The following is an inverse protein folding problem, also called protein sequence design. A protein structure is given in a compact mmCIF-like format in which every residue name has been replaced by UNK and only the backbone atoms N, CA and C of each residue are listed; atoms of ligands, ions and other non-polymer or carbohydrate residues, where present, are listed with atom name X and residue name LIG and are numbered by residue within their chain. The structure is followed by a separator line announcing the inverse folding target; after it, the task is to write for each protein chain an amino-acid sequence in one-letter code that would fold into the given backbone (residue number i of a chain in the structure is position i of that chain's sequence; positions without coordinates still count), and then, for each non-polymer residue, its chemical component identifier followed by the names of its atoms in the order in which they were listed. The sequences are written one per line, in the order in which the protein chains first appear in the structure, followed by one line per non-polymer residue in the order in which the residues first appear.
data_IF_232920308535
#
_entry.id   IF_232920308535
#
_cell.length_a   1.000
_cell.length_b   1.000
_cell.length_c   1.000
_cell.angle_alpha   90.00
_cell.angle_beta   90.00
_cell.angle_gamma   90.00
#
_symmetry.space_group_name_H-M   'P 1'
#
loop_
_entity.id
_entity.type
_entity.pdbx_description
1 polymer ?
#
# COMPACT_ATOMS: atom_id res chain seq x y z
N UNK A 1 20.85 -0.30 -8.93
CA UNK A 1 20.60 -1.23 -8.09
C UNK A 1 19.23 -1.36 -7.59
N UNK A 2 18.73 -2.47 -7.82
CA UNK A 2 17.69 -2.64 -7.95
C UNK A 2 16.37 -3.08 -6.60
N UNK A 3 15.52 -2.45 -5.75
CA UNK A 3 15.23 -2.10 -4.74
C UNK A 3 13.50 -2.49 -4.17
N UNK A 4 13.27 -3.44 -4.28
CA UNK A 4 11.55 -3.85 -3.61
C UNK A 4 11.20 -2.95 -2.57
N UNK A 5 10.52 -2.68 -2.71
CA UNK A 5 9.98 -1.44 -1.13
C UNK A 5 8.70 -1.41 -1.12
N UNK A 6 7.65 -1.94 -0.30
CA UNK A 6 6.75 -1.71 0.52
C UNK A 6 6.49 -0.79 1.60
N UNK A 7 6.23 0.39 1.42
CA UNK A 7 6.03 1.52 2.03
C UNK A 7 4.95 1.75 2.62
N UNK A 8 4.20 0.74 3.24
CA UNK A 8 3.01 1.01 4.08
C UNK A 8 2.60 0.44 4.58
N UNK A 9 3.04 -0.16 5.59
CA UNK A 9 2.36 -1.28 6.69
C UNK A 9 2.51 -0.68 8.40
N UNK A 10 1.73 -1.45 9.25
CA UNK A 10 1.53 -1.08 10.74
C UNK A 10 2.23 -1.96 11.75
N UNK A 11 2.18 -1.44 12.65
CA UNK A 11 3.46 -2.25 14.12
C UNK A 11 1.74 -2.52 14.48
N UNK A 12 2.32 -3.38 15.50
CA UNK A 12 1.43 -4.54 16.59
C UNK A 12 0.91 -3.33 17.52
N UNK A 13 0.84 -2.11 17.80
CA UNK A 13 0.14 -0.95 18.12
C UNK A 13 -0.98 -0.96 17.33
N UNK A 14 -1.50 -0.86 15.91
CA UNK A 14 -2.42 -0.89 15.36
C UNK A 14 -3.39 -2.08 15.68
N UNK A 15 -4.67 -1.22 15.48
CA UNK A 15 -5.94 -2.29 15.74
C UNK A 15 -6.00 -3.52 14.80
N UNK A 16 -6.19 -4.93 15.32
CA UNK A 16 -6.33 -6.37 14.37
C UNK A 16 -5.00 -6.63 13.68
N UNK A 17 -3.67 -5.91 14.14
CA UNK A 17 -2.50 -6.28 13.45
C UNK A 17 -1.67 -7.63 14.61
N UNK A 18 -0.75 -7.86 14.21
CA UNK A 18 -0.12 -8.91 14.60
C UNK A 18 0.69 -8.57 16.00
N UNK A 19 1.28 -8.92 16.82
CA UNK A 19 1.88 -8.64 17.77
C UNK A 19 3.52 -8.99 17.32
N UNK A 20 3.97 -9.47 16.39
CA UNK A 20 4.90 -9.63 15.78
C UNK A 20 5.23 -8.72 14.74
N UNK A 21 4.21 -7.63 14.36
CA UNK A 21 4.63 -6.25 13.90
C UNK A 21 5.85 -5.12 14.98
N UNK A 22 7.21 -5.63 15.40
CA UNK A 22 8.07 -5.13 16.04
C UNK A 22 9.22 -4.96 14.89
N UNK A 23 10.11 -4.06 14.84
CA UNK A 23 11.30 -3.85 14.35
C UNK A 23 12.06 -4.87 14.25
N UNK A 24 12.50 -5.67 15.58
CA UNK A 24 13.29 -6.74 15.06
C UNK A 24 12.76 -7.55 13.89
N UNK A 25 11.24 -7.98 14.40
CA UNK A 25 10.89 -9.39 13.31
C UNK A 25 10.08 -8.51 11.80
N UNK A 26 10.03 -7.36 12.08
CA UNK A 26 9.96 -6.89 10.99
C UNK A 26 11.03 -6.83 10.10
N UNK A 27 12.52 -6.36 10.46
CA UNK A 27 13.38 -6.58 10.16
C UNK A 27 13.79 -8.30 9.51
N UNK A 28 13.67 -9.18 10.00
CA UNK A 28 13.99 -10.57 9.45
C UNK A 28 12.68 -11.19 8.75
N UNK A 29 11.42 -10.56 8.48
CA UNK A 29 10.59 -11.01 7.63
C UNK A 29 10.63 -10.10 6.76
N UNK A 30 10.94 -8.91 6.50
CA UNK A 30 11.28 -8.16 4.95
C UNK A 30 12.50 -8.71 4.31
N UNK A 31 13.93 -9.44 5.01
CA UNK A 31 14.60 -10.22 4.37
C UNK A 31 14.21 -11.24 4.13
N UNK A 32 13.60 -12.31 4.70
CA UNK A 32 12.40 -13.64 4.34
C UNK A 32 11.81 -13.07 2.81
N UNK A 33 11.12 -11.92 2.96
CA UNK A 33 10.34 -11.40 1.47
C UNK A 33 10.90 -11.17 0.67
N UNK A 34 12.25 -10.53 0.30
CA UNK A 34 13.17 -9.34 -0.26
C UNK A 34 12.87 -8.40 -0.03
N UNK A 35 12.21 -7.55 0.86
CA UNK A 35 11.98 -6.49 1.12
C UNK A 35 13.02 -5.53 1.16
N UNK A 36 14.19 -5.04 -0.18
CA UNK A 36 14.96 -4.10 0.40
C UNK A 36 15.05 -2.56 0.88
N UNK A 37 13.43 -2.28 1.19
CA UNK A 37 12.99 -0.86 1.91
C UNK A 37 12.06 -1.10 2.28
N UNK A 38 11.69 -1.10 3.61
CA UNK A 38 10.10 -0.93 4.76
C UNK A 38 9.80 -0.11 5.16
N UNK A 39 8.66 0.46 4.83
CA UNK A 39 8.08 1.38 6.08
C UNK A 39 8.12 1.08 7.08
N UNK A 40 8.21 1.96 8.20
CA UNK A 40 8.16 2.35 9.86
C UNK A 40 6.55 1.37 10.29
N UNK A 41 5.75 1.98 9.67
CA UNK A 41 4.82 1.74 10.09
C UNK A 41 4.53 3.08 11.06
N UNK A 42 2.86 3.24 11.43
CA UNK A 42 2.43 3.45 12.73
C UNK A 42 3.49 4.81 14.09
N UNK A 43 4.29 5.45 13.48
CA UNK A 43 5.41 6.33 13.94
C UNK A 43 4.73 7.14 14.51
N UNK A 44 3.47 7.98 15.17
CA UNK A 44 2.98 8.21 15.90
C UNK A 44 2.54 7.92 17.17
N UNK A 45 2.69 6.83 17.38
CA UNK A 45 1.97 5.54 18.28
C UNK A 45 3.50 5.87 19.77
N UNK A 46 3.28 6.60 20.58
CA UNK A 46 4.26 6.88 21.23
C UNK A 46 5.59 5.48 21.97
N UNK A 47 4.54 4.74 22.19
CA UNK A 47 5.50 2.96 22.51
C UNK A 47 6.52 3.06 21.35
N UNK A 48 5.66 3.35 19.90
CA UNK A 48 6.09 2.60 18.70
C UNK A 48 7.49 3.42 18.46
N UNK A 49 7.21 4.69 18.77
CA UNK A 49 7.96 5.13 18.46
C UNK A 49 9.50 5.20 19.58
N UNK A 50 9.41 5.21 20.46
CA UNK A 50 10.23 4.62 21.72
C UNK A 50 10.95 3.23 21.06
N UNK A 51 10.30 2.77 20.85
CA UNK A 51 10.87 1.61 19.78
C UNK A 51 11.63 1.57 18.34
N UNK A 52 11.44 2.55 17.85
CA UNK A 52 12.18 3.29 16.51
C UNK A 52 12.96 3.55 17.16
N UNK A 53 13.41 4.46 17.81
CA UNK A 53 14.39 4.94 18.80
C UNK A 53 15.65 4.19 19.07
N UNK A 54 14.55 2.89 19.79
CA UNK A 54 15.64 2.29 20.66
C UNK A 54 16.60 0.98 19.80
N UNK A 55 16.00 0.30 18.52
CA UNK A 55 16.32 -0.16 17.00
C UNK A 55 16.98 0.25 16.03
N UNK A 56 16.26 1.28 15.76
CA UNK A 56 16.71 1.56 14.28
C UNK A 56 17.65 3.05 14.75
N UNK A 57 18.73 3.02 13.66
CA UNK A 57 20.21 3.66 13.15
C UNK A 57 20.07 4.53 12.00
N UNK A 58 20.59 5.60 11.89
CA UNK A 58 20.42 6.08 10.37
C UNK A 58 21.67 5.18 9.67
N UNK A 59 21.14 4.83 8.24
CA UNK A 59 22.16 3.77 7.69
C UNK A 59 22.71 4.39 7.38
N UNK A 60 24.11 4.03 7.14
CA UNK A 60 25.29 4.72 6.38
C UNK A 60 25.46 4.61 5.15
N UNK A 61 25.52 6.40 4.51
CA UNK A 61 25.29 6.27 2.99
C UNK A 61 24.21 6.20 2.66
N UNK A 62 23.51 6.34 3.35
CA UNK A 62 21.74 6.52 2.48
C UNK A 62 21.01 7.83 3.86
N UNK A 63 21.12 8.94 3.78
CA UNK A 63 20.71 9.38 4.55
C UNK A 63 19.29 9.69 4.47
N UNK A 64 18.59 9.58 5.91
CA UNK A 64 17.11 9.69 6.02
C UNK A 64 16.62 8.12 5.98
N UNK A 65 17.44 7.37 5.68
CA UNK A 65 16.80 5.85 5.79
C UNK A 65 17.57 5.55 7.07
N UNK A 66 16.70 4.37 7.80
CA UNK A 66 17.45 4.04 9.04
C UNK A 66 17.17 2.42 8.76
N UNK A 67 17.79 1.37 9.58
CA UNK A 67 18.32 0.37 9.40
C UNK A 67 18.48 -0.21 11.08
N UNK A 68 17.44 -1.66 11.10
CA UNK A 68 17.93 -2.81 11.93
C UNK A 68 18.32 -3.76 11.69
N UNK A 69 19.62 -4.24 12.01
CA UNK A 69 20.30 -5.53 11.65
C UNK A 69 20.83 -5.90 9.94
N UNK A 70 20.44 -4.51 9.35
CA UNK A 70 20.84 -5.11 7.91
C UNK A 70 19.66 -4.70 6.54
N UNK A 71 18.37 -4.82 7.71
CA UNK A 71 17.31 -4.17 6.92
C UNK A 71 16.86 -2.49 7.13
N UNK A 72 17.14 -2.09 5.65
CA UNK A 72 16.65 -0.79 5.85
C UNK A 72 15.19 -0.38 5.63
N UNK A 73 15.08 0.99 6.69
CA UNK A 73 13.10 1.45 6.80
C UNK A 73 13.14 3.17 6.46
N UNK A 74 11.97 2.97 6.19
CA UNK A 74 11.79 4.65 5.73
C UNK A 74 10.67 4.96 6.55
N UNK A 75 10.57 6.23 7.34
CA UNK A 75 9.63 6.94 8.54
C UNK A 75 8.58 6.75 7.52
N UNK A 76 7.58 5.82 8.19
CA UNK A 76 6.46 6.49 7.49
C UNK A 76 5.06 5.77 8.61
N UNK A 77 3.70 6.36 8.22
CA UNK A 77 3.01 6.39 9.36
C UNK A 77 1.61 6.64 8.78
N UNK A 78 0.05 6.05 8.97
CA UNK A 78 -0.63 6.93 8.41
C UNK A 78 -2.07 7.08 9.52
N UNK A 79 -2.51 8.25 9.11
CA UNK A 79 -3.40 8.73 9.91
C UNK A 79 -5.04 8.88 9.38
N UNK A 80 -5.83 8.65 10.45
CA UNK A 80 -7.32 8.28 9.85
C UNK A 80 -7.95 9.99 10.32
N UNK A 81 -8.38 10.76 9.56
CA UNK A 81 -8.87 11.78 9.43
C UNK A 81 -10.31 11.28 9.28
N UNK A 82 -11.23 12.18 9.89
CA UNK A 82 -12.74 11.90 10.47
C UNK A 82 -13.09 12.98 10.64
N UNK A 83 -14.00 13.59 10.03
CA UNK A 83 -14.35 14.94 9.72
C UNK A 83 -15.80 15.45 8.42
N UNK A 84 -16.76 15.27 9.71
CA UNK A 84 -18.35 15.60 8.91
C UNK A 84 -18.81 13.79 8.87
N UNK A 85 -18.64 14.05 7.68
CA UNK A 85 -19.25 12.67 6.43
C UNK A 85 -18.01 11.88 6.08
N UNK A 86 -16.65 12.71 5.73
CA UNK A 86 -15.41 12.18 5.01
C UNK A 86 -14.63 11.33 6.39
N UNK A 87 -14.36 10.33 5.51
CA UNK A 87 -12.72 9.54 6.16
C UNK A 87 -11.93 8.93 5.18
N UNK A 88 -10.55 9.70 5.43
CA UNK A 88 -9.91 9.17 4.56
C UNK A 88 -8.09 9.15 5.41
N UNK A 89 -8.10 8.20 4.98
CA UNK A 89 -6.36 7.54 5.60
C UNK A 89 -5.73 8.23 4.66
N UNK A 90 -4.39 8.72 5.16
CA UNK A 90 -3.18 9.23 4.47
C UNK A 90 -2.04 9.10 5.21
N UNK A 91 -0.98 8.80 4.55
CA UNK A 91 0.13 8.22 4.53
C UNK A 91 1.09 9.21 4.40
N UNK A 92 2.25 9.38 5.63
CA UNK A 92 3.04 9.95 5.33
C UNK A 92 4.26 9.76 5.45
N UNK A 93 5.23 9.98 5.00
CA UNK A 93 6.70 9.35 4.96
C UNK A 93 7.31 10.45 5.80
N UNK A 94 8.43 10.44 6.42
CA UNK A 94 9.60 11.57 7.13
C UNK A 94 10.76 11.24 6.99
N UNK A 95 11.56 12.26 6.94
CA UNK A 95 12.95 12.40 6.27
C UNK A 95 13.87 11.66 7.40
N UNK A 96 13.37 12.12 8.73
CA UNK A 96 14.19 12.04 9.77
C UNK A 96 13.65 11.85 11.45
N UNK A 97 13.31 11.02 12.30
CA UNK A 97 13.33 10.95 13.67
C UNK A 97 13.08 12.57 14.66
N UNK A 98 13.88 13.23 13.84
CA UNK A 98 13.19 15.05 14.50
C UNK A 98 12.05 15.42 14.17
N UNK A 99 12.40 15.51 12.54
CA UNK A 99 10.93 15.72 12.09
C UNK A 99 9.40 14.89 12.20
N UNK A 100 9.99 13.47 12.79
CA UNK A 100 8.58 12.56 13.57
C UNK A 100 8.48 13.01 14.53
N UNK A 101 9.65 13.77 15.49
CA UNK A 101 9.22 13.91 16.62
C UNK A 101 8.42 15.30 16.44
N UNK A 102 8.51 16.17 15.70
CA UNK A 102 7.08 17.29 15.58
C UNK A 102 6.28 16.88 15.24
N UNK A 103 5.99 15.87 14.02
CA UNK A 103 5.28 15.47 13.89
C UNK A 103 4.02 15.63 14.68
N UNK A 104 4.69 14.31 15.74
CA UNK A 104 4.03 13.64 16.63
C UNK A 104 3.38 14.54 17.81
N UNK A 105 4.22 16.05 18.08
CA UNK A 105 3.84 16.65 19.34
C UNK A 105 3.05 17.89 18.69
N UNK A 106 2.88 18.62 17.09
CA UNK A 106 1.85 18.80 16.59
C UNK A 106 0.48 17.71 16.57
N UNK A 107 0.67 16.95 16.04
CA UNK A 107 -0.77 15.74 15.95
C UNK A 107 -1.09 15.72 17.16
N UNK A 108 -0.42 15.18 18.34
CA UNK A 108 -0.79 15.24 20.08
C UNK A 108 -1.64 16.34 20.32
N UNK A 109 -1.50 17.45 19.45
CA UNK A 109 -2.28 18.53 19.97
C UNK A 109 -3.73 18.43 19.64
N UNK A 110 -3.72 17.20 18.72
CA UNK A 110 -5.30 17.51 17.67
C UNK A 110 -5.81 16.44 18.10
N UNK A 111 -5.22 15.27 18.85
CA UNK A 111 -6.36 14.11 19.26
C UNK A 111 -5.67 13.04 20.19
N UNK A 112 -5.54 11.91 20.21
CA UNK A 112 -4.85 11.19 21.02
C UNK A 112 -3.78 9.96 20.13
N UNK A 113 -2.97 10.26 19.89
CA UNK A 113 -1.88 9.57 19.55
C UNK A 113 -1.56 8.05 20.17
N UNK A 114 -2.15 7.45 21.05
CA UNK A 114 -1.86 6.78 22.07
C UNK A 114 -3.12 5.42 21.85
N UNK A 115 -4.31 5.64 21.53
CA UNK A 115 -5.44 4.88 21.23
C UNK A 115 -5.02 3.55 19.96
N UNK A 116 -3.97 3.88 19.24
CA UNK A 116 -4.00 2.98 17.91
C UNK A 116 -3.18 3.36 17.53
N UNK A 117 -2.08 2.53 16.72
CA UNK A 117 -1.50 2.95 15.72
C UNK A 117 -1.12 3.43 14.21
N UNK A 118 -2.53 3.61 14.05
CA UNK A 118 -3.27 4.70 13.68
C UNK A 118 -4.66 5.40 14.00
N UNK A 119 -3.59 6.79 14.52
CA UNK A 119 -4.62 7.67 15.43
C UNK A 119 -5.64 8.17 14.52
N UNK A 120 -6.84 8.20 15.19
CA UNK A 120 -8.33 9.00 14.55
C UNK A 120 -8.22 10.14 14.95
N UNK A 121 -8.11 11.14 14.02
CA UNK A 121 -7.72 12.73 14.21
C UNK A 121 -9.06 13.47 13.71
N UNK A 122 -10.15 14.26 14.58
CA UNK A 122 -11.06 14.96 14.24
C UNK A 122 -10.82 16.24 13.11
N UNK A 123 -9.68 16.16 12.68
CA UNK A 123 -9.13 17.01 11.49
C UNK A 123 -9.37 16.61 10.38
N UNK A 124 -9.26 17.41 9.50
CA UNK A 124 -9.68 17.31 7.53
C UNK A 124 -8.13 16.71 6.99
N UNK A 125 -8.15 16.42 6.14
CA UNK A 125 -7.08 15.84 5.26
C UNK A 125 -6.09 17.02 4.75
N UNK A 126 -6.95 17.87 4.50
CA UNK A 126 -6.42 19.12 4.05
C UNK A 126 -5.02 19.87 5.62
N UNK A 127 -6.18 20.00 6.35
CA UNK A 127 -5.13 20.58 8.15
C UNK A 127 -4.12 19.77 8.67
N UNK A 128 -4.33 17.95 8.20
CA UNK A 128 -3.11 17.20 7.92
C UNK A 128 -2.04 17.60 7.20
N UNK A 129 -2.46 17.89 5.72
CA UNK A 129 -1.03 18.26 5.42
C UNK A 129 -0.76 19.18 5.34
N UNK A 130 -1.60 20.66 5.81
CA UNK A 130 -0.71 21.62 6.43
C UNK A 130 0.36 21.61 7.09
N UNK A 131 -0.47 20.67 8.30
CA UNK A 131 0.62 20.61 9.53
C UNK A 131 2.28 19.87 9.43
N UNK A 132 1.64 18.72 8.50
CA UNK A 132 2.77 18.12 8.22
C UNK A 132 3.97 18.59 7.29
N UNK A 133 3.21 19.47 6.11
CA UNK A 133 4.39 19.86 5.18
C UNK A 133 4.90 21.56 5.72
N UNK A 134 4.00 22.13 6.84
CA UNK A 134 4.46 23.35 7.46
C UNK A 134 5.61 23.12 8.69
N UNK A 135 5.68 21.52 8.54
CA UNK A 135 7.10 21.13 9.70
C UNK A 135 8.10 21.01 8.70
N UNK A 136 8.09 20.25 7.61
CA UNK A 136 9.20 19.72 6.70
C UNK A 136 8.52 19.68 5.41
N UNK A 137 8.68 20.42 4.18
CA UNK A 137 8.25 20.51 3.35
C UNK A 137 9.19 19.23 2.16
N UNK A 138 10.05 18.28 3.02
CA UNK A 138 10.32 17.07 2.26
C UNK A 138 9.30 15.92 2.57
N UNK A 139 8.49 15.99 3.44
CA UNK A 139 7.60 15.24 3.79
C UNK A 139 7.06 14.62 2.60
N UNK A 140 6.50 13.16 2.29
CA UNK A 140 5.02 12.93 1.58
C UNK A 140 4.00 12.74 2.10
N UNK A 141 2.89 13.26 1.56
CA UNK A 141 1.29 13.09 2.12
C UNK A 141 0.81 12.35 0.97
N UNK A 142 0.47 11.23 1.32
CA UNK A 142 0.09 10.24 0.13
C UNK A 142 -1.52 10.44 1.02
N UNK A 143 -2.42 10.23 0.05
CA UNK A 143 -3.77 9.10 -0.07
C UNK A 143 -3.56 7.93 0.05
N UNK A 144 -4.20 6.69 1.11
CA UNK A 144 -3.94 6.03 1.46
C UNK A 144 -4.93 5.14 0.29
N UNK A 145 -4.42 3.88 0.06
CA UNK A 145 -5.35 2.51 -0.84
C UNK A 145 -6.90 3.19 -1.15
N UNK A 146 -6.74 4.32 -2.02
CA UNK A 146 -7.56 5.87 -2.70
C UNK A 146 -9.06 5.08 -2.99
N UNK A 147 -9.08 3.54 -3.26
CA UNK A 147 -10.43 3.26 -3.71
C UNK A 147 -11.44 2.82 -3.16
N UNK A 148 -11.05 2.15 -1.38
CA UNK A 148 -11.70 1.00 -0.62
C UNK A 148 -12.84 2.05 -0.38
N UNK A 149 -13.89 1.40 -0.47
CA UNK A 149 -15.22 2.17 -0.05
C UNK A 149 -15.10 3.17 1.13
N UNK A 150 -14.46 2.55 2.49
CA UNK A 150 -14.30 3.60 3.57
C UNK A 150 -13.01 3.94 3.60
N UNK A 151 -13.10 5.14 4.12
CA UNK A 151 -11.43 5.74 4.35
C UNK A 151 -10.61 5.99 3.63
N UNK A 152 -10.99 6.57 2.10
CA UNK A 152 -10.22 6.44 1.15
C UNK A 152 -10.56 7.84 0.27
N UNK A 153 -9.85 8.85 -0.22
CA UNK A 153 -9.90 9.77 -1.02
C UNK A 153 -11.21 9.35 -2.19
N UNK A 154 -10.99 8.70 -2.57
CA UNK A 154 -12.65 8.23 -3.74
C UNK A 154 -13.19 7.29 -3.09
N UNK A 155 -13.24 7.20 -2.05
CA UNK A 155 -14.30 5.96 -1.45
C UNK A 155 -15.41 6.47 -1.64
N UNK A 156 -16.35 5.43 -2.50
CA UNK A 156 -17.76 5.85 -2.74
C UNK A 156 -18.48 6.09 -1.58
N UNK A 157 -18.49 6.25 -0.29
CA UNK A 157 -19.05 5.99 0.86
C UNK A 157 -18.71 7.35 1.67
N UNK A 158 -17.58 7.92 1.37
CA UNK A 158 -16.97 9.04 2.58
C UNK A 158 -15.91 9.77 1.92
N UNK A 159 -15.62 9.17 0.45
CA UNK A 159 -14.34 10.33 -0.42
C UNK A 159 -15.22 11.45 -0.86
N UNK A 160 -14.24 11.87 -1.60
CA UNK A 160 -14.43 13.12 -2.97
C UNK A 160 -14.30 12.72 -3.92
N UNK A 161 -14.77 13.36 -5.22
CA UNK A 161 -14.72 13.29 -6.29
C UNK A 161 -13.45 13.79 -7.12
N UNK A 162 -12.61 14.21 -6.59
CA UNK A 162 -11.17 15.13 -6.84
C UNK A 162 -10.48 15.37 -5.96
N UNK A 163 -9.28 15.13 -6.16
CA UNK A 163 -8.14 15.73 -5.06
C UNK A 163 -8.07 17.34 -4.60
N UNK A 164 -8.61 17.87 -5.45
CA UNK A 164 -8.99 19.35 -5.11
C UNK A 164 -9.66 19.24 -4.72
N UNK A 165 -10.88 18.66 -4.16
CA UNK A 165 -12.13 18.60 -2.92
C UNK A 165 -11.38 18.48 -2.03
N UNK A 166 -10.80 17.19 -1.51
CA UNK A 166 -9.74 16.61 -0.60
C UNK A 166 -9.07 17.53 -0.16
N UNK A 167 -8.03 18.29 -0.83
CA UNK A 167 -6.58 19.15 -0.14
C UNK A 167 -6.48 20.52 -0.55
N UNK A 168 -7.70 20.53 -1.46
CA UNK A 168 -7.82 22.27 -1.41
C UNK A 168 -6.21 23.06 -2.52
N UNK A 169 -5.89 24.08 -2.05
CA UNK A 169 -4.85 24.83 -2.09
C UNK A 169 -3.39 23.87 -2.59
N UNK A 170 -3.17 22.64 -1.65
CA UNK A 170 -2.02 21.72 -1.57
C UNK A 170 -2.27 20.59 -2.45
N UNK A 171 -3.42 20.54 -3.64
CA UNK A 171 -3.44 19.43 -3.67
C UNK A 171 -2.01 19.49 -5.07
N UNK A 172 -1.36 20.54 -5.58
CA UNK A 172 -0.31 20.59 -6.25
C UNK A 172 1.14 20.16 -5.19
N UNK A 173 1.08 19.70 -4.01
CA UNK A 173 1.83 19.46 -3.28
C UNK A 173 1.63 17.47 -2.99
N UNK A 174 0.41 16.73 -3.47
CA UNK A 174 0.17 15.76 -3.43
C UNK A 174 0.69 15.27 -4.66
N UNK A 175 2.30 14.39 -4.34
CA UNK A 175 2.83 13.75 -5.52
C UNK A 175 2.29 12.12 -5.79
N UNK A 176 1.70 11.62 -5.12
CA UNK A 176 1.13 10.36 -5.33
C UNK A 176 -0.03 9.71 -4.85
N UNK A 177 -0.39 8.76 -4.98
CA UNK A 177 -1.77 7.88 -4.16
C UNK A 177 -1.63 6.70 -4.41
N UNK A 178 -1.75 6.12 -3.35
CA UNK A 178 -1.43 4.48 -3.42
C UNK A 178 -3.10 3.51 -3.84
N UNK A 179 -2.39 2.75 -4.86
CA UNK A 179 -3.46 2.50 -4.84
C UNK A 179 -4.17 0.86 -4.41
N UNK A 180 -3.87 0.24 -3.55
CA UNK A 180 -4.27 -0.16 -2.31
C UNK A 180 -4.80 -1.33 -3.38
N UNK A 181 -5.03 -2.50 -2.39
CA UNK A 181 -6.41 -3.74 -2.87
C UNK A 181 -6.92 -4.12 -3.34
N UNK A 182 -8.00 -2.47 -3.44
CA UNK A 182 -8.74 -3.01 -4.20
C UNK A 182 -8.88 -2.08 -5.37
N UNK A 183 -7.66 -1.60 -5.99
CA UNK A 183 -7.22 -0.82 -7.31
C UNK A 183 -6.29 -1.18 -8.05
N UNK A 184 -6.28 -1.09 -9.64
CA UNK A 184 -4.63 -1.07 -9.88
C UNK A 184 -4.77 -0.09 -10.75
N UNK A 185 -3.13 0.26 -11.48
CA UNK A 185 -2.99 1.00 -12.08
C UNK A 185 -3.96 1.46 -13.94
N UNK A 186 -4.48 0.00 -14.54
CA UNK A 186 -5.35 0.81 -15.11
C UNK A 186 -6.81 1.02 -14.69
N UNK A 187 -7.58 0.26 -13.42
CA UNK A 187 -8.49 1.36 -12.97
C UNK A 187 -8.01 2.51 -13.24
N UNK A 188 -7.09 2.98 -12.31
CA UNK A 188 -6.71 4.78 -12.06
C UNK A 188 -6.22 5.23 -13.43
N UNK A 189 -5.83 4.73 -14.71
CA UNK A 189 -5.65 5.63 -15.28
C UNK A 189 -6.32 6.13 -16.39
N UNK A 190 -7.93 5.82 -16.18
CA UNK A 190 -9.34 5.89 -16.95
C UNK A 190 -9.26 7.33 -16.26
N UNK A 191 -8.98 8.13 -15.10
CA UNK A 191 -9.35 8.99 -14.54
C UNK A 191 -7.91 10.23 -14.96
N UNK A 192 -8.05 11.06 -15.77
CA UNK A 192 -6.85 12.22 -16.22
C UNK A 192 -6.28 12.94 -15.09
N UNK A 193 -7.14 13.33 -14.20
CA UNK A 193 -6.87 14.38 -13.01
C UNK A 193 -5.63 13.90 -12.52
N UNK A 194 -5.94 12.49 -12.20
CA UNK A 194 -4.37 11.26 -11.59
C UNK A 194 -2.96 11.65 -12.63
N UNK A 195 -2.96 11.89 -13.88
CA UNK A 195 -1.89 11.77 -14.53
C UNK A 195 -0.80 12.38 -14.14
N UNK A 196 -1.31 13.37 -13.45
CA UNK A 196 0.06 14.17 -12.41
C UNK A 196 0.72 13.67 -11.45
N UNK A 197 0.20 12.40 -11.09
CA UNK A 197 0.63 11.63 -9.63
C UNK A 197 1.10 10.56 -9.96
N UNK A 198 2.23 9.90 -9.23
CA UNK A 198 2.49 8.67 -9.08
C UNK A 198 1.80 7.64 -8.17
N UNK A 199 1.18 6.54 -9.17
CA UNK A 199 1.03 5.82 -8.43
C UNK A 199 1.67 4.44 -7.99
N UNK A 200 1.45 4.59 -6.38
CA UNK A 200 2.17 3.24 -5.54
C UNK A 200 1.33 2.44 -5.14
N UNK A 201 2.04 1.38 -4.80
CA UNK A 201 1.76 0.35 -4.37
C UNK A 201 2.20 -0.58 -2.75
N UNK A 202 1.39 -0.88 -2.04
CA UNK A 202 1.93 -1.50 -0.66
C UNK A 202 1.43 -1.69 0.02
N UNK A 203 1.29 -2.81 0.89
CA UNK A 203 0.74 -4.06 1.43
C UNK A 203 -0.48 -3.45 2.25
N UNK A 204 -0.24 -2.85 2.89
CA UNK A 204 -1.39 -1.92 4.35
C UNK A 204 -0.99 -3.58 4.98
N UNK A 205 0.36 -4.18 5.67
CA UNK A 205 0.59 -5.36 6.04
C UNK A 205 -0.15 -5.33 7.59
N UNK A 206 -0.48 -6.55 8.28
CA UNK A 206 -1.16 -6.22 9.65
C UNK A 206 -0.85 -7.44 9.95
N UNK A 207 0.13 -8.30 9.42
CA UNK A 207 1.07 -9.45 10.11
C UNK A 207 2.28 -9.39 9.11
N UNK A 208 2.90 -10.15 9.86
CA UNK A 208 4.75 -10.21 8.71
C UNK A 208 4.36 -11.14 7.26
N UNK A 209 3.28 -12.00 7.52
CA UNK A 209 3.05 -12.66 6.18
C UNK A 209 2.07 -12.66 4.97
N UNK A 210 1.93 -10.94 5.39
CA UNK A 210 1.35 -9.93 4.35
C UNK A 210 2.23 -8.91 4.02
N UNK A 211 3.30 -8.64 4.31
CA UNK A 211 4.58 -8.19 3.56
C UNK A 211 4.76 -8.59 2.43
N UNK A 212 4.83 -6.85 1.28
CA UNK A 212 4.97 -7.28 0.30
C UNK A 212 4.22 -7.79 -0.89
N UNK A 213 2.77 -8.01 -0.55
CA UNK A 213 1.58 -8.44 -1.23
C UNK A 213 1.39 -7.36 -2.10
N UNK A 214 1.44 -6.11 -1.98
CA UNK A 214 1.78 -4.81 -3.03
C UNK A 214 3.04 -4.41 -2.59
N UNK A 215 4.04 -3.91 -3.65
CA UNK A 215 5.24 -3.47 -3.28
C UNK A 215 5.60 -2.46 -4.76
N UNK A 216 6.77 -1.81 -4.35
CA UNK A 216 7.23 -0.68 -5.54
C UNK A 216 8.57 -1.24 -5.81
N UNK A 217 8.88 -1.16 -7.12
CA UNK A 217 9.84 -1.54 -8.09
C UNK A 217 10.93 -0.27 -8.20
N UNK A 218 12.45 0.32 -7.42
CA UNK A 218 12.91 1.28 -7.86
C UNK A 218 14.35 0.89 -8.57
N UNK A 219 15.08 1.39 -9.48
CA UNK A 219 16.66 1.21 -9.52
C UNK A 219 17.01 2.43 -9.37
N UNK A 220 18.01 2.48 -8.40
CA UNK A 220 19.04 4.15 -8.03
C UNK A 220 20.14 3.35 -7.90
N UNK A 221 21.02 4.28 -7.98
CA UNK A 221 22.37 4.26 -7.69
C UNK A 221 22.63 4.04 -6.17
N UNK A 222 23.90 3.59 -5.66
CA UNK A 222 24.00 3.76 -4.16
C UNK A 222 23.79 4.98 -3.62
N UNK A 223 24.27 6.23 -4.32
CA UNK A 223 24.29 7.48 -3.45
C UNK A 223 22.87 8.04 -3.98
N UNK A 224 21.73 7.80 -4.34
CA UNK A 224 20.47 7.64 -4.22
C UNK A 224 19.90 7.30 -4.05
N UNK A 225 20.55 6.05 -3.08
CA UNK A 225 19.04 5.09 -2.29
C UNK A 225 19.37 5.66 -0.85
N UNK A 226 18.41 6.67 -0.91
CA UNK A 226 18.23 7.79 0.72
C UNK A 226 16.99 7.52 0.34
N UNK A 227 16.34 8.95 1.68
CA UNK A 227 15.41 9.38 1.33
C UNK A 227 14.57 10.26 0.08
N UNK A 228 15.59 11.06 0.46
CA UNK A 228 15.34 12.14 -1.27
C UNK A 228 15.25 11.32 -2.30
N UNK A 229 16.53 10.63 -2.50
CA UNK A 229 16.28 9.45 -4.10
C UNK A 229 14.54 8.80 -4.11
N UNK A 230 14.21 8.09 -3.19
CA UNK A 230 13.17 7.21 -3.16
C UNK A 230 12.34 7.96 -3.61
N UNK A 231 11.93 9.51 -2.61
CA UNK A 231 10.75 10.59 -2.38
C UNK A 231 10.86 11.43 -3.67
N UNK A 232 12.44 11.59 -4.10
CA UNK A 232 12.24 12.09 -5.94
C UNK A 232 11.89 11.23 -7.25
N UNK A 233 11.88 10.13 -6.89
CA UNK A 233 11.43 8.71 -8.30
C UNK A 233 10.42 8.81 -7.96
N UNK A 234 9.43 9.04 -7.03
CA UNK A 234 8.00 8.74 -6.70
C UNK A 234 7.69 10.55 -7.37
N UNK A 235 8.11 11.39 -6.89
CA UNK A 235 7.51 12.92 -7.21
C UNK A 235 7.27 13.25 -9.14
N UNK A 236 8.80 12.32 -9.53
CA UNK A 236 9.10 13.06 -10.56
C UNK A 236 8.44 11.83 -11.66
N UNK A 237 7.72 10.87 -11.34
CA UNK A 237 7.20 9.48 -11.69
C UNK A 237 8.59 9.00 -12.75
N UNK A 238 9.50 9.29 -12.34
CA UNK A 238 10.74 9.02 -13.48
C UNK A 238 11.11 7.03 -13.42
N UNK A 239 10.25 6.81 -14.59
CA UNK A 239 10.75 5.63 -15.01
C UNK A 239 11.85 4.92 -15.33
N UNK A 240 13.08 5.39 -15.21
CA UNK A 240 14.35 4.70 -15.22
C UNK A 240 14.80 4.79 -13.78
N UNK A 241 14.15 5.20 -12.51
CA UNK A 241 14.10 5.15 -11.22
C UNK A 241 13.14 4.34 -10.72
N UNK A 242 11.75 4.39 -11.03
CA UNK A 242 10.71 3.61 -10.33
C UNK A 242 10.05 3.25 -11.79
N UNK A 243 11.40 1.97 -11.62
CA UNK A 243 10.54 0.77 -13.01
C UNK A 243 8.92 0.10 -12.56
N UNK A 244 8.62 0.06 -11.91
CA UNK A 244 6.90 -0.96 -11.57
C UNK A 244 6.69 -0.71 -10.18
N UNK A 245 4.97 -0.68 -10.36
CA UNK A 245 4.82 -1.49 -8.67
C UNK A 245 4.11 -2.77 -8.97
N UNK A 246 4.42 -3.20 -7.68
CA UNK A 246 3.58 -5.04 -8.08
C UNK A 246 2.10 -4.57 -7.19
N UNK A 247 1.52 -5.51 -7.81
CA UNK A 247 -0.28 -5.33 -7.65
C UNK A 247 -0.78 -6.35 -7.28
N UNK A 248 -1.74 -6.47 -5.88
CA UNK A 248 -2.54 -7.36 -5.31
C UNK A 248 -3.85 -7.30 -7.41
N UNK A 249 -4.24 -8.47 -7.30
CA UNK A 249 -5.75 -8.33 -8.08
C UNK A 249 -6.35 -8.19 -8.00
N UNK A 250 -7.46 -6.57 -7.85
CA UNK A 250 -8.37 -6.43 -7.36
C UNK A 250 -9.96 -6.64 -7.64
N UNK A 251 -9.82 -7.75 -8.38
CA UNK A 251 -11.24 -8.65 -8.64
C UNK A 251 -10.65 -9.56 -7.17
N UNK A 252 -9.99 -9.94 -6.62
CA UNK A 252 -10.47 -10.98 -5.43
C UNK A 252 -11.16 -10.02 -4.66
N UNK A 253 -10.85 -8.53 -4.38
CA UNK A 253 -12.04 -8.05 -3.73
C UNK A 253 -12.93 -7.76 -2.84
N UNK A 254 -13.26 -7.94 -1.97
CA UNK A 254 -15.15 -8.40 -1.87
C UNK A 254 -15.76 -7.58 -2.49
N UNK A 255 -15.55 -6.15 -2.64
CA UNK A 255 -16.30 -5.45 -3.59
C UNK A 255 -16.03 -4.63 -4.60
N UNK A 256 -15.34 -5.66 -5.94
CA UNK A 256 -14.71 -5.58 -6.38
C UNK A 256 -15.95 -4.83 -7.77
N UNK A 257 -16.69 -6.00 -7.99
CA UNK A 257 -17.60 -5.54 -8.88
C UNK A 257 -19.22 -5.02 -8.07
N UNK A 258 -20.19 -4.85 -9.19
CA UNK A 258 -21.56 -4.42 -7.83
C UNK A 258 -21.77 -5.98 -7.89
N UNK A 259 -22.83 -5.71 -7.10
CA UNK A 259 -23.31 -7.06 -6.43
C UNK A 259 -24.19 -7.33 -5.39
N UNK A 260 -25.02 -8.54 -5.46
CA UNK A 260 -26.19 -8.64 -4.12
C UNK A 260 -25.63 -9.98 -3.87
N UNK A 261 -24.96 -10.25 -2.26
CA UNK A 261 -24.68 -11.38 -2.16
C UNK A 261 -25.97 -12.23 -1.23
N UNK A 262 -27.07 -11.88 -1.38
CA UNK A 262 -27.73 -12.87 -0.45
C UNK A 262 -28.34 -14.07 -2.00
N UNK A 263 -28.47 -13.25 -3.01
CA UNK A 263 -28.95 -13.52 -4.44
C UNK A 263 -27.46 -14.21 -5.43
N UNK A 264 -26.31 -13.88 -5.00
CA UNK A 264 -25.50 -14.48 -5.76
C UNK A 264 -25.26 -13.66 -7.02
N UNK A 265 -26.00 -12.52 -7.07
CA UNK A 265 -25.43 -11.92 -8.09
C UNK A 265 -23.90 -11.35 -8.55
N UNK A 266 -23.75 -11.18 -9.75
CA UNK A 266 -22.65 -10.19 -9.34
C UNK A 266 -22.74 -9.19 -11.16
N UNK A 267 -22.07 -7.91 -11.27
CA UNK A 267 -23.09 -7.17 -12.37
C UNK A 267 -21.85 -6.28 -12.62
N UNK A 268 -20.79 -6.21 -13.78
CA UNK A 268 -20.86 -5.26 -14.32
C UNK A 268 -21.02 -3.82 -14.18
N UNK A 269 -20.62 -2.77 -13.63
CA UNK A 269 -21.43 -0.86 -13.58
C UNK A 269 -22.06 -0.94 -15.12
N UNK A 270 -21.96 -1.36 -16.04
CA UNK A 270 -22.65 -1.29 -17.47
C UNK A 270 -23.92 -2.23 -17.23
N UNK A 271 -24.22 -3.00 -16.73
CA UNK A 271 -25.12 -4.19 -16.44
C UNK A 271 -25.56 -3.53 -15.04
N UNK A 272 -25.26 -2.84 -14.10
CA UNK A 272 -26.09 -2.32 -13.07
C UNK A 272 -26.80 -1.48 -13.09
N UNK A 273 -26.30 0.37 -14.24
CA UNK A 273 -26.47 1.09 -14.53
C UNK A 273 -27.74 0.64 -15.37
N UNK A 274 -27.92 -0.37 -16.49
CA UNK A 274 -28.77 -0.70 -17.60
C UNK A 274 -30.28 -1.28 -16.43
N UNK A 275 -29.73 -1.70 -15.12
CA UNK A 275 -30.78 -2.79 -14.63
C UNK A 275 -31.42 -1.37 -13.11
N UNK A 276 -31.25 0.08 -13.75
CA UNK A 276 -30.94 1.07 -12.73
C UNK A 276 -30.40 0.41 -10.83
N UNK A 277 -29.12 0.05 -10.84
CA UNK A 277 -29.05 -0.52 -9.90
C UNK A 277 -29.57 -1.35 -9.04
N UNK A 278 -30.33 -2.06 -9.48
CA UNK A 278 -31.39 -3.26 -9.10
C UNK A 278 -30.88 -4.35 -8.80
N UNK A 279 -31.01 -5.60 -8.26
CA UNK A 279 -30.63 -6.92 -8.25
C UNK A 279 -32.17 -7.50 -9.22
N UNK A 280 -31.98 -8.29 -10.26
CA UNK A 280 -32.55 -8.98 -11.04
C UNK A 280 -33.55 -9.65 -10.70
N UNK A 281 -33.17 -10.69 -9.80
CA UNK A 281 -33.43 -11.81 -8.77
C UNK A 281 -34.65 -11.44 -7.93
N UNK A 282 -34.47 -9.98 -7.02
CA UNK A 282 -35.11 -9.68 -5.63
C UNK A 282 -35.69 -8.32 -5.83
N UNK A 283 -35.76 -7.68 -6.38
CA UNK A 283 -35.60 -5.96 -7.15
C UNK A 283 -34.97 -5.21 -5.80
N UNK A 284 -34.29 -5.59 -4.92
CA UNK A 284 -33.57 -4.78 -3.99
C UNK A 284 -32.37 -4.01 -4.76
N UNK A 285 -31.69 -3.19 -4.28
CA UNK A 285 -30.35 -2.48 -4.71
C UNK A 285 -29.38 -3.50 -4.40
N UNK A 286 -28.47 -3.26 -5.69
CA UNK A 286 -27.59 -3.69 -5.34
C UNK A 286 -26.25 -3.38 -4.40
N UNK A 287 -25.16 -3.73 -3.74
CA UNK A 287 -24.11 -3.18 -3.29
C UNK A 287 -23.25 -2.61 -4.46
N UNK A 288 -22.83 -1.41 -4.42
CA UNK A 288 -21.83 -0.46 -5.69
C UNK A 288 -20.30 -1.08 -5.36
N UNK A 289 -19.58 -1.86 -6.41
CA UNK A 289 -18.59 -1.81 -6.07
C UNK A 289 -17.55 -0.86 -6.46
N UNK A 290 -16.36 -0.91 -6.29
CA UNK A 290 -15.06 -0.33 -6.49
C UNK A 290 -15.04 0.42 -8.18
N UNK A 291 -15.11 -0.69 -8.54
CA UNK A 291 -15.08 -0.71 -9.70
C UNK A 291 -16.16 0.22 -10.40
N UNK A 292 -17.00 0.49 -9.59
CA UNK A 292 -18.77 1.54 -10.57
C UNK A 292 -18.49 2.47 -10.04
N UNK A 293 -17.69 2.85 -8.66
CA UNK A 293 -16.82 4.25 -8.32
C UNK A 293 -15.86 4.66 -9.03
N UNK A 294 -14.87 3.75 -9.55
CA UNK A 294 -14.33 4.16 -10.73
C UNK A 294 -14.94 4.82 -11.77
N UNK A 295 -15.85 3.81 -12.58
CA UNK A 295 -16.54 4.39 -13.55
C UNK A 295 -17.17 5.55 -14.17
N UNK A 296 -17.99 5.87 -12.32
CA UNK A 296 -18.29 6.87 -12.18
C UNK A 296 -17.25 8.52 -12.42
N UNK A 297 -16.07 8.56 -11.82
CA UNK A 297 -15.13 9.01 -11.82
C UNK A 297 -14.67 8.86 -13.20
N UNK A 298 -14.52 8.39 -14.15
CA UNK A 298 -14.05 7.96 -14.94
C UNK A 298 -14.28 8.51 -16.40
N UNK A 299 -13.09 9.73 -17.07
CA UNK A 299 -12.77 10.20 -18.41
C UNK A 299 -12.46 9.67 -19.37
N UNK A 300 -11.86 8.25 -19.21
CA UNK A 300 -11.33 7.65 -20.12
C UNK A 300 -12.09 6.31 -20.42
N UNK A 301 -11.89 5.85 -21.52
CA UNK A 301 -12.52 4.01 -21.53
C UNK A 301 -11.07 3.08 -20.45
N UNK A 302 -11.84 2.12 -20.66
CA UNK A 302 -11.48 1.00 -20.20
C UNK A 302 -10.09 0.67 -21.29
N UNK A 303 -9.09 0.16 -20.50
CA UNK A 303 -7.76 -0.03 -21.37
C UNK A 303 -7.17 0.85 -21.63
N UNK A 304 -6.99 1.97 -21.31
CA UNK A 304 -6.50 3.29 -21.62
C UNK A 304 -4.87 3.36 -20.71
N UNK A 305 -3.90 3.37 -21.66
CA UNK A 305 -2.38 3.49 -21.36
C UNK A 305 -2.29 5.21 -21.32
N UNK A 306 -1.79 5.71 -20.14
CA UNK A 306 -0.85 6.87 -20.34
C UNK A 306 0.56 6.69 -20.88
N UNK A 307 0.71 7.55 -22.14
CA UNK A 307 2.24 7.36 -22.32
C UNK A 307 3.59 7.40 -20.79
N UNK A 308 2.84 8.73 -20.00
CA UNK A 308 4.00 8.54 -19.52
C UNK A 308 3.68 7.57 -18.03
N UNK A 309 2.81 6.96 -17.61
CA UNK A 309 2.86 5.81 -17.08
C UNK A 309 3.75 4.91 -16.80
N UNK A 310 4.00 4.33 -15.10
CA UNK A 310 4.95 3.61 -14.59
C UNK A 310 4.08 2.46 -14.63
N UNK A 311 5.03 1.22 -15.01
CA UNK A 311 4.32 -0.03 -15.45
C UNK A 311 3.96 -0.64 -14.06
N UNK A 312 2.94 -1.89 -14.40
CA UNK A 312 2.83 -2.91 -13.06
C UNK A 312 2.93 -4.25 -13.24
N UNK A 313 3.01 -4.87 -12.41
CA UNK A 313 2.41 -6.37 -12.51
C UNK A 313 1.74 -6.94 -11.26
N UNK A 314 0.76 -7.77 -11.66
CA UNK A 314 0.31 -8.65 -10.48
C UNK A 314 0.87 -9.73 -10.03
N UNK A 315 0.59 -9.81 -8.77
CA UNK A 315 1.11 -11.00 -7.93
C UNK A 315 0.24 -11.08 -7.14
N UNK A 316 1.04 -12.97 -6.82
CA UNK A 316 0.14 -13.84 -6.32
C UNK A 316 1.13 -14.25 -5.38
N UNK A 317 1.22 -13.69 -3.64
CA UNK A 317 1.80 -14.43 -2.50
C UNK A 317 2.38 -15.62 -3.40
N UNK A 318 3.91 -15.97 -3.15
CA UNK A 318 4.41 -17.37 -3.04
C UNK A 318 3.92 -18.54 -2.20
N UNK A 319 3.14 -18.38 -1.07
CA UNK A 319 2.88 -19.15 -0.02
C UNK A 319 1.22 -19.63 -0.61
N UNK A 320 0.64 -18.46 -0.94
CA UNK A 320 -0.59 -18.41 -0.82
C UNK A 320 -0.29 -19.56 -2.96
N UNK A 321 0.03 -19.46 -3.51
CA UNK A 321 0.94 -20.41 -4.41
C UNK A 321 1.26 -21.81 -4.13
N UNK A 322 1.55 -21.89 -3.02
CA UNK A 322 2.17 -23.31 -2.86
C UNK A 322 0.72 -23.69 -2.33
N UNK A 323 0.51 -23.07 -1.63
CA UNK A 323 -1.02 -23.51 -0.87
C UNK A 323 -1.93 -23.90 -2.05
N UNK A 324 -2.67 -23.18 -3.25
CA UNK A 324 -3.22 -23.73 -4.35
C UNK A 324 -2.90 -24.75 -4.98
N UNK A 325 -1.28 -24.86 -4.90
CA UNK A 325 -0.82 -26.06 -6.19
C UNK A 325 -0.59 -27.33 -5.07
N UNK A 326 -0.77 -27.25 -3.77
CA UNK A 326 -0.98 -28.60 -2.66
C UNK A 326 -2.58 -28.60 -2.48
N UNK A 327 -3.36 -28.45 -2.92
CA UNK A 327 -4.62 -28.10 -2.25
C UNK A 327 -5.03 -28.22 -0.93
N UNK A 328 -4.12 -27.08 -0.13
CA UNK A 328 -4.22 -26.85 1.15
C UNK A 328 -4.34 -25.66 1.75
N UNK A 329 -4.63 -25.08 3.10
CA UNK A 329 -5.02 -24.05 3.86
C UNK A 329 -3.53 -23.31 3.56
N UNK A 330 -3.06 -22.24 3.46
CA UNK A 330 -1.68 -21.35 3.29
C UNK A 330 -0.72 -22.14 5.03
N UNK A 331 -1.44 -22.12 6.16
CA UNK A 331 -1.23 -22.43 7.45
C UNK A 331 -1.01 -23.86 7.59
N UNK A 332 -1.46 -24.93 6.96
CA UNK A 332 -0.75 -26.15 6.96
C UNK A 332 0.29 -26.54 7.26
N UNK A 333 1.18 -27.19 7.90
CA UNK A 333 2.85 -27.36 8.05
C UNK A 333 3.82 -27.91 6.65
N UNK A 334 2.71 -29.15 6.25
CA UNK A 334 3.01 -29.27 4.57
C UNK A 334 3.24 -27.71 3.89
N UNK A 335 2.38 -26.69 3.80
CA UNK A 335 2.80 -25.29 3.16
C UNK A 335 3.64 -24.45 3.71
N UNK A 336 4.07 -24.54 4.95
CA UNK A 336 4.89 -23.77 5.34
C UNK A 336 6.50 -24.21 5.19
N UNK A 337 6.42 -25.23 5.84
CA UNK A 337 7.34 -26.15 5.41
C UNK A 337 8.09 -26.33 3.70
N UNK A 338 6.83 -26.52 2.66
CA UNK A 338 7.50 -26.27 1.05
C UNK A 338 7.81 -24.84 0.80
N UNK A 339 7.05 -23.75 1.08
CA UNK A 339 7.36 -22.26 1.47
C UNK A 339 8.42 -21.90 1.62
N UNK A 340 9.19 -22.43 2.78
CA UNK A 340 10.75 -22.40 3.72
C UNK A 340 11.11 -23.39 2.65
N UNK A 341 11.23 -23.90 2.42
CA UNK A 341 11.90 -24.52 1.43
C UNK A 341 12.39 -23.65 -0.10
N UNK A 342 11.05 -23.09 -0.66
CA UNK A 342 11.56 -22.59 -1.84
C UNK A 342 12.36 -20.91 -1.45
N UNK A 343 12.04 -20.18 -0.56
CA UNK A 343 12.80 -19.58 0.03
C UNK A 343 14.45 -19.30 0.32
N UNK A 344 14.71 -20.60 1.27
CA UNK A 344 15.94 -20.98 1.17
C UNK A 344 16.95 -21.33 0.21
N UNK A 345 15.94 -22.06 -0.94
CA UNK A 345 16.68 -22.26 -1.87
C UNK A 345 16.98 -21.30 -2.56
N UNK A 346 16.06 -19.81 -3.03
CA UNK A 346 16.21 -18.42 -3.97
C UNK A 346 16.56 -17.53 -2.82
N UNK A 347 16.68 -17.77 -1.35
CA UNK A 347 16.99 -17.01 -0.89
C UNK A 347 16.44 -16.10 0.04
N UNK A 348 15.11 -15.01 -1.14
CA UNK A 348 14.15 -14.82 -0.48
C UNK A 348 12.62 -15.55 -1.55
N UNK A 349 11.60 -14.86 -0.93
CA UNK A 349 10.29 -15.00 -1.25
C UNK A 349 10.35 -14.32 -2.86
N UNK A 350 10.54 -13.15 -3.14
CA UNK A 350 10.97 -12.18 -4.37
C UNK A 350 11.42 -12.26 -5.49
N UNK A 351 12.61 -13.10 -4.98
CA UNK A 351 13.80 -14.45 -5.74
C UNK A 351 12.96 -15.31 -6.10
N UNK A 352 12.27 -15.87 -5.43
CA UNK A 352 11.33 -17.74 -5.66
C UNK A 352 10.39 -17.35 -6.84
N UNK A 353 9.45 -15.80 -6.79
CA UNK A 353 8.64 -15.30 -7.50
C UNK A 353 9.18 -14.83 -8.97
N UNK A 354 10.57 -14.82 -9.00
CA UNK A 354 11.23 -14.54 -10.43
C UNK A 354 11.89 -15.25 -10.87
N UNK A 355 12.13 -16.44 -10.11
CA UNK A 355 12.78 -17.73 -10.34
C UNK A 355 12.31 -18.24 -12.01
N UNK A 356 12.86 -19.12 -12.76
CA UNK A 356 12.49 -19.63 -14.04
C UNK A 356 11.43 -20.84 -13.27
N UNK A 357 10.50 -20.77 -14.20
CA UNK A 357 9.97 -22.95 -14.19
C UNK A 357 10.64 -24.06 -13.96
N UNK A 358 11.72 -23.87 -14.86
CA UNK A 358 12.69 -25.33 -14.55
C UNK A 358 13.68 -24.90 -13.18
N UNK A 359 14.14 -23.70 -12.58
CA UNK A 359 14.40 -23.68 -11.26
C UNK A 359 13.52 -24.21 -10.33
N UNK A 360 12.62 -23.82 -10.37
CA UNK A 360 11.62 -23.74 -8.94
C UNK A 360 11.01 -25.67 -9.32
N UNK A 361 11.10 -26.27 -10.47
CA UNK A 361 10.58 -27.10 -10.73
C UNK A 361 11.69 -28.04 -10.30
N UNK A 362 12.93 -28.23 -10.35
CA UNK A 362 13.92 -28.66 -9.99
C UNK A 362 13.89 -28.43 -7.96
N UNK A 363 13.50 -27.41 -7.58
CA UNK A 363 13.27 -27.39 -6.09
C UNK A 363 12.34 -28.21 -5.03
N UNK A 364 10.74 -27.66 -6.13
CA UNK A 364 9.41 -27.92 -5.75
C UNK A 364 8.63 -29.19 -6.67
N UNK A 365 9.09 -29.13 -7.84
CA UNK A 365 8.44 -30.50 -8.42
C UNK A 365 7.54 -29.46 -9.31
N UNK A 366 6.89 -30.19 -10.41
CA UNK A 366 6.22 -29.69 -11.43
C UNK A 366 5.16 -28.59 -11.40
N UNK A 367 4.46 -29.48 -10.24
CA UNK A 367 3.08 -28.48 -9.68
C UNK A 367 2.77 -27.35 -8.88
N UNK A 368 4.01 -27.43 -8.57
CA UNK A 368 4.46 -26.01 -7.97
C UNK A 368 5.32 -24.98 -9.13
N UNK A 369 5.88 -25.47 -10.17
CA UNK A 369 6.39 -24.64 -11.09
C UNK A 369 5.52 -24.08 -11.76
N UNK A 370 4.75 -25.21 -12.26
CA UNK A 370 2.79 -24.46 -13.01
C UNK A 370 2.25 -23.97 -12.31
#
# INVERSE_FOLDING_TARGET
MRIIADLHIHSKYSRACSPELDVPHLSESAKIKGIGLLGTGDFTHPEYFAELKKYLKESDGSPGLYEHKGQKFLLQTEISSIYGHHKVHTVIFAPSLEVVAQINDALGKRGNLKADGRPILGISALELAEIVLGISNECMVIPAHAWTPWFSVFGANSGFDSLKECFGELTSKIYAIETGLSSDPPMNWRISALDKVALISNSDAHSPAKLGREANVFELDEKEFNYRGICEAIRKKDKKRFLCTYEFFPEEGKYHVDGHRNCGVRLSPEEAIKLNNVCPKCGKKVTMGVLHRVNALADRPDGFVPGDSIPFKHLVPLREIVAKSLDKGEFTKGVVEEYGKLVRAFGNEFAALNASFEEVRKVSGDRIAD
#
